data_IF_877297315724
#
_entry.id   IF_877297315724
#
_cell.length_a   1.000
_cell.length_b   1.000
_cell.length_c   1.000
_cell.angle_alpha   90.00
_cell.angle_beta   90.00
_cell.angle_gamma   90.00
#
_symmetry.space_group_name_H-M   'P 1'
#
loop_
_entity.id
_entity.type
_entity.pdbx_description
1 polymer ?
#
# COMPACT_ATOMS: atom_id res chain seq x y z
N UNK A 1 -7.98 -6.28 -10.03
CA UNK A 1 -7.80 -4.94 -9.49
C UNK A 1 -8.13 -4.86 -8.59
N UNK A 2 -6.86 -4.30 -7.69
CA UNK A 2 -7.01 -3.25 -6.14
C UNK A 2 -8.19 -2.72 -6.45
N UNK A 3 -8.71 -2.27 -5.08
CA UNK A 3 -9.74 -1.51 -4.94
C UNK A 3 -9.10 0.18 -5.52
N UNK A 4 -7.47 0.03 -5.04
CA UNK A 4 -7.37 1.39 -5.38
C UNK A 4 -7.19 1.89 -7.18
N UNK A 5 -7.51 0.50 -7.68
CA UNK A 5 -7.11 1.13 -9.42
C UNK A 5 -8.58 1.72 -10.05
N UNK A 6 -9.44 1.93 -9.40
CA UNK A 6 -10.53 2.49 -10.15
C UNK A 6 -10.26 4.65 -9.45
N UNK A 7 -10.60 4.60 -10.82
CA UNK A 7 -11.02 6.30 -11.27
C UNK A 7 -12.51 7.00 -10.74
N UNK A 8 -13.18 6.18 -10.76
CA UNK A 8 -14.33 6.32 -10.34
C UNK A 8 -15.43 5.09 -10.02
N UNK A 9 -16.45 5.54 -8.49
CA UNK A 9 -17.74 4.63 -8.35
C UNK A 9 -18.02 4.35 -9.06
N UNK A 10 -18.74 4.58 -10.18
CA UNK A 10 -19.43 3.96 -11.97
C UNK A 10 -18.17 3.14 -12.33
N UNK A 11 -17.11 2.65 -12.54
CA UNK A 11 -16.24 1.78 -12.86
C UNK A 11 -15.94 1.15 -11.94
N UNK A 12 -16.11 1.54 -10.70
CA UNK A 12 -16.27 0.05 -9.33
C UNK A 12 -17.48 -0.17 -9.38
N UNK A 13 -18.33 0.18 -9.07
CA UNK A 13 -19.47 -0.80 -9.63
C UNK A 13 -20.02 -1.24 -10.80
N UNK A 14 -19.02 -0.72 -12.08
CA UNK A 14 -19.57 -1.51 -13.57
C UNK A 14 -18.05 -3.02 -13.25
N UNK A 15 -17.07 -3.11 -12.73
CA UNK A 15 -16.25 -4.16 -12.20
C UNK A 15 -16.85 -4.88 -11.39
N UNK A 16 -17.71 -4.27 -10.45
CA UNK A 16 -18.24 -5.54 -9.15
C UNK A 16 -19.64 -6.23 -10.56
N UNK A 17 -20.25 -5.69 -11.05
CA UNK A 17 -21.15 -6.18 -11.78
C UNK A 17 -20.59 -7.07 -12.67
N UNK A 18 -19.64 -6.84 -13.67
CA UNK A 18 -19.10 -7.65 -14.85
C UNK A 18 -18.39 -9.07 -14.39
N UNK A 19 -17.83 -8.81 -12.47
CA UNK A 19 -17.63 -9.95 -11.38
C UNK A 19 -18.75 -11.35 -11.56
N UNK A 20 -19.97 -9.98 -11.09
CA UNK A 20 -20.98 -10.79 -11.14
C UNK A 20 -21.29 -11.56 -11.97
N UNK A 21 -21.60 -10.81 -13.39
CA UNK A 21 -22.00 -11.92 -14.77
C UNK A 21 -21.39 -12.65 -15.47
N UNK A 22 -19.79 -12.33 -14.87
CA UNK A 22 -18.69 -13.84 -15.49
C UNK A 22 -18.99 -14.89 -14.80
N UNK A 23 -19.59 -14.51 -13.56
CA UNK A 23 -19.49 -16.07 -12.43
C UNK A 23 -21.12 -16.25 -13.58
N UNK A 24 -21.84 -15.86 -13.42
CA UNK A 24 -22.87 -15.94 -14.03
C UNK A 24 -23.46 -16.88 -15.31
N UNK A 25 -22.28 -15.98 -16.33
CA UNK A 25 -22.56 -16.81 -17.55
C UNK A 25 -21.62 -18.13 -17.97
N UNK A 26 -20.35 -17.98 -16.83
CA UNK A 26 -19.92 -19.58 -16.36
C UNK A 26 -20.63 -20.86 -16.14
N UNK A 27 -22.33 -20.21 -14.86
CA UNK A 27 -22.90 -21.55 -14.84
C UNK A 27 -23.92 -21.69 -16.31
N UNK A 28 -24.24 -20.50 -17.45
CA UNK A 28 -25.07 -21.36 -18.17
C UNK A 28 -24.02 -21.99 -19.27
N UNK A 29 -23.04 -22.12 -18.91
CA UNK A 29 -22.02 -22.80 -20.09
C UNK A 29 -21.54 -23.89 -19.74
N UNK A 30 -21.39 -23.84 -18.11
CA UNK A 30 -21.07 -25.20 -17.25
C UNK A 30 -22.13 -26.19 -16.95
N UNK A 31 -23.30 -25.92 -17.84
CA UNK A 31 -24.72 -27.18 -17.51
C UNK A 31 -24.50 -28.25 -18.40
N UNK A 32 -22.96 -28.13 -19.27
CA UNK A 32 -22.89 -28.95 -19.96
C UNK A 32 -21.58 -29.74 -19.94
N UNK A 33 -21.19 -29.43 -18.65
CA UNK A 33 -19.58 -29.85 -18.35
C UNK A 33 -19.66 -29.95 -16.52
N UNK A 34 -20.32 -30.88 -16.33
CA UNK A 34 -20.07 -31.46 -14.59
C UNK A 34 -19.94 -30.46 -13.47
N UNK A 35 -20.47 -29.98 -13.09
CA UNK A 35 -21.27 -30.12 -11.64
C UNK A 35 -20.68 -29.82 -10.38
N UNK A 36 -19.00 -29.06 -10.43
CA UNK A 36 -18.38 -29.21 -9.25
C UNK A 36 -18.16 -27.79 -8.85
N UNK A 37 -19.04 -26.94 -9.45
CA UNK A 37 -19.27 -25.48 -8.80
C UNK A 37 -21.12 -24.50 -8.44
N UNK A 38 -21.04 -24.63 -7.48
CA UNK A 38 -22.74 -23.89 -7.32
C UNK A 38 -22.38 -22.48 -6.94
N UNK A 39 -23.53 -21.57 -7.23
CA UNK A 39 -23.26 -20.35 -6.86
C UNK A 39 -24.34 -20.16 -5.65
N UNK A 40 -25.12 -20.60 -5.27
CA UNK A 40 -26.40 -20.96 -4.49
C UNK A 40 -25.34 -21.70 -3.81
N UNK A 41 -24.54 -22.33 -3.48
CA UNK A 41 -23.50 -23.16 -2.48
C UNK A 41 -22.39 -21.72 -1.87
N UNK A 42 -21.81 -21.23 -3.15
CA UNK A 42 -20.66 -20.36 -2.58
C UNK A 42 -21.27 -19.40 -1.92
N UNK A 43 -22.35 -18.65 -2.82
CA UNK A 43 -23.20 -17.35 -1.54
C UNK A 43 -23.25 -17.75 -0.71
N UNK A 44 -24.01 -19.03 -0.14
CA UNK A 44 -24.21 -19.46 1.48
C UNK A 44 -23.01 -19.76 2.03
N UNK A 45 -22.33 -20.32 1.45
CA UNK A 45 -20.78 -20.66 2.38
C UNK A 45 -19.93 -19.01 2.76
N UNK A 46 -20.15 -18.08 1.67
CA UNK A 46 -19.45 -16.77 1.42
C UNK A 46 -20.44 -16.06 2.77
N UNK A 47 -21.64 -16.33 2.80
CA UNK A 47 -22.48 -15.38 3.74
C UNK A 47 -22.04 -16.09 5.24
N UNK A 48 -21.83 -17.48 5.36
CA UNK A 48 -21.50 -17.95 6.71
C UNK A 48 -20.19 -17.86 7.19
N UNK A 49 -19.43 -18.01 6.23
CA UNK A 49 -17.82 -17.14 6.46
C UNK A 49 -17.97 -15.69 6.89
N UNK A 50 -18.38 -14.31 6.56
CA UNK A 50 -18.83 -13.15 6.39
C UNK A 50 -19.19 -13.37 7.72
N UNK A 51 -20.38 -13.52 8.09
CA UNK A 51 -21.08 -13.61 9.45
C UNK A 51 -20.36 -14.15 10.81
N UNK A 52 -19.69 -15.27 10.51
CA UNK A 52 -18.76 -15.58 11.62
C UNK A 52 -17.66 -14.83 11.79
N UNK A 53 -17.40 -14.06 10.46
CA UNK A 53 -15.79 -13.17 10.55
C UNK A 53 -16.42 -11.50 11.51
N UNK A 54 -17.67 -11.14 11.59
CA UNK A 54 -18.24 -10.45 12.18
C UNK A 54 -18.50 -10.79 13.48
N UNK A 55 -18.76 -11.48 14.01
CA UNK A 55 -18.78 -12.47 15.48
C UNK A 55 -17.95 -12.29 16.01
N UNK A 56 -17.07 -13.23 15.08
CA UNK A 56 -15.83 -13.58 16.02
C UNK A 56 -14.44 -12.13 15.96
N UNK A 57 -14.44 -11.47 15.13
CA UNK A 57 -14.00 -10.11 15.03
C UNK A 57 -14.15 -9.25 15.12
N UNK A 58 -15.60 -8.47 15.57
CA UNK A 58 -16.19 -7.48 15.68
C UNK A 58 -16.27 -6.78 14.42
N UNK A 59 -15.57 -7.09 12.75
CA UNK A 59 -15.87 -6.44 12.23
C UNK A 59 -17.20 -5.90 12.20
N UNK A 60 -16.79 -4.75 10.78
CA UNK A 60 -18.20 -3.99 10.47
C UNK A 60 -18.33 -3.80 9.08
N UNK A 61 -19.05 -4.31 9.00
CA UNK A 61 -19.23 -4.61 6.92
C UNK A 61 -18.83 -3.25 6.35
N UNK A 62 -18.26 -3.06 5.17
CA UNK A 62 -18.32 -1.88 4.09
C UNK A 62 -19.40 -2.02 3.50
N UNK A 63 -20.27 -1.12 3.44
CA UNK A 63 -21.56 -1.75 2.10
C UNK A 63 -20.87 -0.96 1.00
N UNK A 64 -19.92 0.12 0.99
CA UNK A 64 -19.51 0.68 -0.38
C UNK A 64 -17.82 0.74 -0.32
N UNK A 65 -17.40 0.03 -0.79
CA UNK A 65 -15.80 -0.40 -1.15
C UNK A 65 -14.57 0.94 -1.51
N UNK A 66 -15.45 1.24 -2.77
CA UNK A 66 -14.94 2.92 -3.06
C UNK A 66 -15.35 3.96 -2.14
N UNK A 67 -16.13 4.12 -1.79
CA UNK A 67 -16.46 5.40 -0.31
C UNK A 67 -15.39 5.07 0.69
N UNK A 68 -15.33 3.86 1.30
CA UNK A 68 -14.77 3.87 1.98
C UNK A 68 -13.13 3.85 1.80
N UNK A 69 -12.88 3.59 0.67
CA UNK A 69 -11.27 3.82 0.52
C UNK A 69 -11.09 5.34 -0.34
N UNK A 70 -11.91 6.06 -0.51
CA UNK A 70 -11.86 7.38 -0.54
C UNK A 70 -11.63 8.37 1.15
N UNK A 71 -12.68 7.77 1.69
CA UNK A 71 -12.66 8.35 3.11
C UNK A 71 -11.61 7.67 4.05
N UNK A 72 -10.99 6.59 3.93
CA UNK A 72 -9.68 6.57 4.35
C UNK A 72 -8.32 7.07 4.12
N UNK A 73 -8.57 7.36 2.62
CA UNK A 73 -7.35 8.68 2.23
C UNK A 73 -7.26 9.65 2.35
N UNK A 74 -8.87 10.44 2.33
CA UNK A 74 -8.83 11.44 3.15
C UNK A 74 -8.52 11.63 4.56
N UNK A 75 -9.14 10.64 5.40
CA UNK A 75 -8.65 11.04 6.70
C UNK A 75 -6.93 10.71 6.89
N UNK A 76 -6.14 10.08 5.79
CA UNK A 76 -5.05 9.78 6.06
C UNK A 76 -4.64 11.08 5.05
N UNK A 77 -4.52 11.67 4.20
CA UNK A 77 -4.22 12.95 3.69
C UNK A 77 -3.68 13.94 4.73
N UNK A 78 -4.93 13.97 5.98
CA UNK A 78 -4.84 14.97 7.08
C UNK A 78 -3.77 14.81 7.73
N UNK A 79 -2.84 13.54 7.93
CA UNK A 79 -1.96 13.06 8.60
C UNK A 79 -0.64 13.52 8.00
N UNK A 80 -0.59 13.14 6.50
CA UNK A 80 1.09 13.51 5.74
C UNK A 80 1.43 14.42 6.09
N UNK A 81 2.56 14.57 6.18
CA UNK A 81 3.63 15.42 6.66
C UNK A 81 4.76 15.61 5.42
N UNK A 82 4.73 14.73 4.70
CA UNK A 82 5.69 14.67 3.29
C UNK A 82 4.97 13.82 2.58
N UNK A 83 4.82 14.14 1.12
CA UNK A 83 4.22 13.82 0.20
C UNK A 83 5.30 12.61 -0.48
N UNK A 84 4.91 11.61 -0.98
CA UNK A 84 5.60 10.47 -1.86
C UNK A 84 5.19 10.37 -3.08
N UNK A 85 5.76 9.41 -4.04
CA UNK A 85 5.46 9.04 -5.69
C UNK A 85 4.47 8.16 -5.55
N UNK A 86 4.09 7.66 -4.35
CA UNK A 86 3.51 6.48 -4.80
C UNK A 86 1.99 6.96 -3.79
N UNK A 87 1.96 8.10 -3.48
CA UNK A 87 0.52 8.85 -2.96
C UNK A 87 0.46 8.16 -1.34
N UNK A 88 1.34 7.72 -1.07
CA UNK A 88 0.77 7.14 0.52
C UNK A 88 1.30 8.38 1.72
N UNK A 89 2.19 8.89 1.44
CA UNK A 89 3.22 9.84 2.58
C UNK A 89 3.99 9.14 2.88
N UNK A 90 4.57 10.13 3.88
CA UNK A 90 5.17 9.96 5.35
C UNK A 90 4.33 10.92 6.55
N UNK A 91 3.58 9.76 7.37
CA UNK A 91 2.91 10.68 8.36
C UNK A 91 3.28 10.74 9.71
N UNK A 92 2.87 11.99 10.64
CA UNK A 92 3.52 12.19 12.02
C UNK A 92 3.06 11.17 12.94
N UNK A 93 3.95 10.49 13.52
CA UNK A 93 3.50 9.48 15.18
C UNK A 93 3.00 10.36 16.43
N UNK A 94 1.97 10.76 16.32
CA UNK A 94 0.91 11.42 17.35
C UNK A 94 0.44 12.91 17.12
N UNK A 95 -0.18 13.72 18.06
CA UNK A 95 -0.95 14.71 18.19
C UNK A 95 -0.05 16.14 17.96
N UNK A 96 1.73 15.73 18.42
CA UNK A 96 2.34 16.80 18.64
C UNK A 96 2.92 17.05 16.62
N UNK A 97 2.48 17.36 15.58
CA UNK A 97 2.42 18.05 14.74
C UNK A 97 2.58 19.84 15.01
N UNK A 98 3.34 19.64 16.10
CA UNK A 98 3.75 20.83 16.69
C UNK A 98 4.71 21.90 15.72
N UNK A 99 3.96 22.48 14.55
CA UNK A 99 4.49 23.36 14.15
C UNK A 99 5.57 24.43 13.75
N UNK A 100 6.41 23.21 14.12
CA UNK A 100 7.80 23.40 13.30
C UNK A 100 8.63 23.12 12.66
N UNK A 101 8.37 23.46 11.17
CA UNK A 101 8.73 23.10 9.43
C UNK A 101 8.08 21.89 9.37
N UNK A 102 7.59 22.15 7.87
CA UNK A 102 6.81 20.87 7.20
C UNK A 102 8.56 20.26 6.58
N UNK A 103 8.83 19.23 6.66
CA UNK A 103 9.72 18.51 6.27
C UNK A 103 10.21 18.46 4.52
N UNK A 104 10.92 18.64 4.09
CA UNK A 104 11.71 19.46 2.60
C UNK A 104 11.48 17.71 2.06
N UNK A 105 11.13 17.44 1.25
CA UNK A 105 11.14 16.44 0.09
C UNK A 105 12.61 16.16 -0.12
N UNK A 106 13.20 14.92 -0.36
CA UNK A 106 14.65 13.92 -0.96
C UNK A 106 15.00 15.50 -2.05
N UNK A 107 16.07 15.15 -2.51
CA UNK A 107 16.79 15.69 -3.58
C UNK A 107 15.77 15.42 -5.10
N UNK A 108 15.74 13.86 -5.45
CA UNK A 108 15.15 13.21 -6.45
C UNK A 108 13.54 12.91 -6.25
N UNK A 109 12.80 13.68 -5.08
CA UNK A 109 11.58 13.17 -5.35
C UNK A 109 10.83 13.67 -6.58
N UNK A 110 9.76 13.13 -7.17
CA UNK A 110 9.41 12.93 -8.66
C UNK A 110 10.24 13.10 -9.83
N UNK A 111 11.61 12.78 -9.48
CA UNK A 111 12.36 12.37 -10.69
C UNK A 111 13.19 11.04 -10.53
N UNK A 112 13.77 10.65 -11.91
CA UNK A 112 14.61 9.26 -11.22
C UNK A 112 15.69 9.70 -10.46
N UNK A 113 15.10 8.33 -9.40
CA UNK A 113 16.45 8.30 -8.61
C UNK A 113 17.93 7.54 -9.10
N UNK A 114 19.17 8.57 -9.11
CA UNK A 114 19.95 8.22 -10.16
C UNK A 114 21.09 6.92 -9.29
N UNK A 115 20.77 5.90 -10.19
CA UNK A 115 21.38 4.31 -9.72
C UNK A 115 22.76 4.28 -9.71
N UNK A 116 23.29 5.42 -10.23
CA UNK A 116 25.11 5.51 -10.96
C UNK A 116 25.66 5.78 -9.97
N UNK A 117 24.83 7.22 -9.12
CA UNK A 117 25.51 8.09 -8.24
C UNK A 117 25.56 7.22 -6.21
N UNK A 118 25.61 6.26 -6.43
CA UNK A 118 25.19 5.49 -4.94
C UNK A 118 26.23 6.33 -3.83
N UNK A 119 27.65 6.69 -4.05
CA UNK A 119 28.36 7.78 -3.18
C UNK A 119 26.65 8.65 -2.60
N UNK A 120 26.53 9.60 -3.26
CA UNK A 120 25.35 10.73 -3.46
C UNK A 120 24.11 10.07 -2.64
N UNK A 121 23.81 8.93 -2.96
CA UNK A 121 22.50 8.46 -2.42
C UNK A 121 22.95 7.94 -0.89
N UNK A 122 24.16 7.34 -0.51
CA UNK A 122 24.51 7.09 0.90
C UNK A 122 24.80 8.38 1.60
N UNK A 123 25.37 9.37 0.93
CA UNK A 123 25.75 10.82 1.73
C UNK A 123 24.37 11.29 2.15
N UNK A 124 23.26 11.38 1.36
CA UNK A 124 22.04 11.61 1.48
C UNK A 124 21.62 11.11 2.50
N UNK A 125 21.88 9.89 2.63
CA UNK A 125 20.72 8.93 4.03
C UNK A 125 21.34 8.75 5.33
N UNK A 126 22.66 9.08 5.21
CA UNK A 126 23.32 9.73 6.56
C UNK A 126 22.70 10.04 6.95
N UNK A 127 22.80 11.49 6.58
CA UNK A 127 22.46 12.87 7.03
C UNK A 127 21.33 13.35 7.06
N UNK A 128 20.46 12.14 6.22
CA UNK A 128 18.58 12.85 5.91
C UNK A 128 18.43 13.05 7.34
N UNK A 129 16.96 13.99 7.57
CA UNK A 129 15.96 13.59 8.85
C UNK A 129 14.90 12.72 8.37
N UNK A 130 14.49 12.09 9.58
CA UNK A 130 13.74 10.58 9.50
C UNK A 130 12.76 11.19 8.14
N UNK A 131 12.00 11.87 8.37
CA UNK A 131 10.73 12.05 7.62
C UNK A 131 11.37 12.51 5.75
N UNK A 132 12.75 12.63 5.57
CA UNK A 132 12.77 12.86 4.50
C UNK A 132 13.59 11.36 4.15
N UNK A 133 14.17 10.81 4.94
CA UNK A 133 14.90 9.69 4.63
C UNK A 133 13.79 8.66 4.12
N UNK A 134 12.33 8.46 5.07
CA UNK A 134 11.28 7.65 4.92
C UNK A 134 10.54 7.98 3.65
N UNK A 135 10.36 9.15 3.13
CA UNK A 135 10.05 9.65 1.88
C UNK A 135 11.16 9.36 0.69
N UNK A 136 12.37 8.88 0.85
CA UNK A 136 13.53 8.54 -0.13
C UNK A 136 13.04 7.15 0.07
N UNK A 137 13.10 6.18 0.98
CA UNK A 137 13.03 4.92 0.55
C UNK A 137 11.34 4.55 0.42
N UNK A 138 10.38 5.33 0.44
CA UNK A 138 9.29 4.83 -0.37
C UNK A 138 9.59 5.53 -1.83
N UNK A 139 10.07 6.36 -2.42
CA UNK A 139 10.13 6.32 -3.78
C UNK A 139 11.49 5.49 -4.42
N UNK A 140 12.37 5.29 -3.56
CA UNK A 140 13.19 3.79 -4.07
C UNK A 140 12.31 2.42 -4.31
N UNK A 141 11.32 2.32 -3.35
CA UNK A 141 10.38 0.99 -3.50
C UNK A 141 9.61 1.55 -5.08
N UNK A 142 8.89 2.44 -4.97
CA UNK A 142 7.93 2.97 -6.06
C UNK A 142 9.02 3.05 -7.52
N UNK A 143 9.78 2.91 -7.58
CA UNK A 143 10.85 2.93 -8.59
C UNK A 143 11.71 1.79 -9.10
N UNK A 144 11.58 1.01 -8.04
CA UNK A 144 12.13 -0.49 -7.80
C UNK A 144 13.61 -0.30 -7.69
N UNK A 145 14.35 0.40 -6.86
CA UNK A 145 15.63 0.65 -7.08
C UNK A 145 15.67 -0.42 -6.39
N UNK A 146 17.32 -1.44 -6.55
CA UNK A 146 17.78 -2.18 -6.14
C UNK A 146 19.43 -2.29 -5.58
N UNK A 147 20.02 -0.95 -5.92
CA UNK A 147 21.37 -1.04 -5.81
C UNK A 147 21.52 -1.13 -4.37
N UNK A 148 22.37 -2.65 -3.86
CA UNK A 148 22.75 -2.90 -2.50
C UNK A 148 23.20 -1.83 -1.76
N UNK A 149 24.47 -1.30 -2.16
CA UNK A 149 25.25 -0.24 -1.27
C UNK A 149 24.31 0.66 -0.12
N UNK A 150 22.94 1.06 -1.56
CA UNK A 150 22.02 1.94 -0.87
C UNK A 150 21.36 1.56 0.13
N UNK A 151 21.01 0.09 0.06
CA UNK A 151 19.70 -0.02 0.91
C UNK A 151 20.78 -0.70 1.80
N UNK A 152 21.91 -1.50 2.15
CA UNK A 152 22.87 -0.87 3.19
C UNK A 152 22.86 -0.12 3.83
N UNK A 153 22.95 1.16 3.46
CA UNK A 153 22.86 2.25 4.30
C UNK A 153 21.74 2.72 4.68
N UNK A 154 20.81 2.40 4.11
CA UNK A 154 19.20 2.70 4.69
C UNK A 154 18.90 1.58 6.17
N UNK A 155 19.56 0.46 5.97
CA UNK A 155 19.00 -0.68 6.62
C UNK A 155 20.20 0.06 8.09
N UNK A 156 21.06 0.34 8.01
CA UNK A 156 21.96 0.54 8.74
C UNK A 156 21.35 1.92 9.22
N UNK A 157 21.01 2.99 8.75
CA UNK A 157 20.27 4.17 9.40
C UNK A 157 19.22 3.83 9.45
N UNK A 158 18.56 2.74 9.90
CA UNK A 158 17.24 2.58 10.43
C UNK A 158 17.48 1.30 11.80
N UNK A 159 18.52 0.88 12.02
CA UNK A 159 19.04 0.43 12.76
C UNK A 159 19.24 1.75 13.97
N UNK A 160 20.09 2.38 13.17
CA UNK A 160 20.77 4.13 14.11
C UNK A 160 19.49 4.67 14.34
N UNK A 161 18.15 4.63 14.35
CA UNK A 161 16.85 4.68 14.21
C UNK A 161 16.28 4.27 15.08
N UNK A 162 16.52 3.46 15.74
CA UNK A 162 15.74 2.26 16.44
C UNK A 162 15.01 1.63 15.83
N UNK A 163 14.65 1.69 14.61
CA UNK A 163 13.71 0.37 13.85
C UNK A 163 14.58 -0.90 13.46
N UNK A 164 14.78 -1.63 14.20
CA UNK A 164 15.62 -2.83 13.72
C UNK A 164 14.26 -3.93 12.90
N UNK A 165 13.45 -3.87 12.73
CA UNK A 165 12.28 -4.81 12.42
C UNK A 165 12.38 -4.50 11.23
N UNK A 166 12.23 -2.59 10.74
CA UNK A 166 12.12 -2.21 9.21
C UNK A 166 13.21 -2.82 8.58
N UNK A 167 14.29 -2.64 9.12
CA UNK A 167 15.79 -3.20 8.52
C UNK A 167 15.76 -3.96 8.38
N UNK A 168 15.43 -5.10 8.78
CA UNK A 168 15.13 -6.90 8.71
C UNK A 168 14.43 -6.96 7.93
N UNK A 169 12.99 -6.09 7.39
CA UNK A 169 11.90 -6.58 6.71
C UNK A 169 12.81 -6.16 5.15
N UNK A 170 13.83 -5.36 5.10
CA UNK A 170 14.28 -4.48 4.19
C UNK A 170 15.40 -5.58 3.27
N UNK A 171 16.19 -6.49 4.65
CA UNK A 171 17.13 -6.88 4.42
C UNK A 171 16.58 -8.59 3.34
N UNK A 172 16.08 -9.16 4.18
CA UNK A 172 14.72 -10.08 3.46
C UNK A 172 13.94 -9.84 2.48
N UNK A 173 13.66 -8.86 2.15
CA UNK A 173 12.73 -8.30 1.06
C UNK A 173 14.15 -8.51 -0.30
N UNK A 174 15.28 -8.19 0.14
CA UNK A 174 16.17 -7.60 -1.11
C UNK A 174 17.50 -9.04 -1.14
N UNK A 175 17.04 -10.35 -0.43
CA UNK A 175 18.47 -11.15 -0.63
C UNK A 175 19.82 -10.95 -0.14
N UNK A 176 19.66 -9.82 0.89
CA UNK A 176 20.60 -9.91 1.60
C UNK A 176 20.91 -10.31 2.86
#
# INVERSE_FOLDING_TARGET
>A
MLLNDFDSETRYLQYLREQEEETDEEEEGEEESGGYFSRATWKRERGIVRDSALARFGFRLIPNGYAYIQEARLARSNNVILPTTDGLGVASRGERAEASKKPAPHPWHGKPIPERESEQLVAYIETAEQAGLFGFIRDCQAQGADNYEVIRAICTRLFALGLPLEARRLEYCMNI
#
